data_IF_442605176950
#
_entry.id   IF_442605176950
#
_cell.length_a   1.000
_cell.length_b   1.000
_cell.length_c   1.000
_cell.angle_alpha   90.00
_cell.angle_beta   90.00
_cell.angle_gamma   90.00
#
_symmetry.space_group_name_H-M   'P 1'
#
loop_
_entity.id
_entity.type
_entity.pdbx_description
1 polymer ?
#
# COMPACT_ATOMS: atom_id res chain seq x y z
N UNK A 1 -19.11 12.85 -31.12
CA UNK A 1 -18.57 14.26 -30.66
C UNK A 1 -18.13 13.88 -29.00
N UNK A 2 -19.20 12.11 -28.38
CA UNK A 2 -19.07 11.79 -27.39
C UNK A 2 -17.10 10.77 -27.46
N UNK A 3 -17.36 9.98 -28.51
CA UNK A 3 -15.76 9.53 -29.17
C UNK A 3 -14.78 10.26 -29.28
N UNK A 4 -14.94 11.37 -29.81
CA UNK A 4 -13.99 12.69 -29.55
C UNK A 4 -13.12 12.72 -28.31
N UNK A 5 -14.31 12.95 -27.04
CA UNK A 5 -13.68 13.55 -25.88
C UNK A 5 -13.18 12.46 -25.31
N UNK A 6 -14.10 10.82 -25.57
CA UNK A 6 -12.90 9.93 -24.67
C UNK A 6 -11.86 9.58 -25.21
N UNK A 7 -11.46 9.89 -26.75
CA UNK A 7 -9.99 9.74 -27.21
C UNK A 7 -9.22 11.02 -26.76
N UNK A 8 -9.78 11.99 -26.25
CA UNK A 8 -9.03 13.16 -25.74
C UNK A 8 -8.55 12.84 -24.31
N UNK A 9 -8.88 12.86 -23.67
CA UNK A 9 -9.03 12.19 -22.03
C UNK A 9 -7.69 10.66 -22.38
N UNK A 10 -8.15 9.59 -22.99
CA UNK A 10 -6.97 9.24 -23.34
C UNK A 10 -5.74 9.31 -23.81
N UNK A 11 -5.33 9.71 -24.78
CA UNK A 11 -4.07 10.43 -25.29
C UNK A 11 -3.54 11.75 -24.07
N UNK A 12 -4.47 12.00 -22.95
CA UNK A 12 -4.13 13.42 -22.34
C UNK A 12 -3.43 11.99 -21.19
N UNK A 13 -4.15 10.84 -20.37
CA UNK A 13 -3.26 10.12 -19.70
C UNK A 13 -2.14 9.59 -20.02
N UNK A 14 -1.95 9.01 -21.75
CA UNK A 14 -0.85 8.57 -22.10
C UNK A 14 0.54 9.58 -21.91
N UNK A 15 0.04 11.37 -22.38
CA UNK A 15 0.93 12.21 -21.84
C UNK A 15 0.76 12.13 -20.05
N UNK A 16 0.34 11.85 -19.21
CA UNK A 16 0.33 12.14 -18.01
C UNK A 16 1.18 10.94 -17.44
N UNK A 17 0.92 9.26 -18.06
CA UNK A 17 2.17 8.39 -17.82
C UNK A 17 3.53 8.51 -18.13
N UNK A 18 3.47 9.06 -19.17
CA UNK A 18 5.15 9.74 -19.92
C UNK A 18 5.71 10.56 -18.94
N UNK A 19 5.19 11.54 -18.36
CA UNK A 19 5.62 12.75 -17.49
C UNK A 19 6.07 12.21 -16.30
N UNK A 20 5.11 11.22 -15.62
CA UNK A 20 5.00 10.38 -14.23
C UNK A 20 6.06 9.33 -14.45
N UNK A 21 6.69 8.68 -16.10
CA UNK A 21 7.65 7.98 -15.80
C UNK A 21 9.24 8.79 -15.72
N UNK A 22 9.20 9.93 -16.21
CA UNK A 22 10.48 10.88 -16.15
C UNK A 22 10.48 11.44 -15.02
N UNK A 23 9.52 11.69 -14.03
CA UNK A 23 9.76 11.70 -12.98
C UNK A 23 10.39 10.61 -11.84
N UNK A 24 9.68 9.72 -11.61
CA UNK A 24 10.01 8.26 -11.40
C UNK A 24 11.19 7.73 -11.64
N UNK A 25 11.74 8.28 -12.99
CA UNK A 25 12.98 8.12 -13.28
C UNK A 25 14.34 9.21 -12.48
N UNK A 26 13.85 10.00 -12.54
CA UNK A 26 14.95 10.94 -12.03
C UNK A 26 15.10 11.23 -10.60
N UNK A 27 13.36 11.29 -9.99
CA UNK A 27 13.88 11.52 -8.39
C UNK A 27 12.48 10.80 -7.82
N UNK A 28 12.79 9.17 -7.54
CA UNK A 28 11.53 8.48 -7.46
C UNK A 28 11.25 8.42 -6.40
N UNK A 29 12.29 9.08 -4.92
CA UNK A 29 11.77 8.95 -3.70
C UNK A 29 10.72 10.20 -3.53
N UNK A 30 11.26 11.49 -3.88
CA UNK A 30 10.67 12.52 -3.90
C UNK A 30 9.27 12.42 -4.72
N UNK A 31 9.05 11.93 -6.01
CA UNK A 31 8.11 11.66 -6.81
C UNK A 31 6.91 11.08 -6.18
N UNK A 32 7.41 9.87 -5.18
CA UNK A 32 6.11 9.39 -4.35
C UNK A 32 5.86 10.04 -3.49
N UNK A 33 6.80 10.64 -2.27
CA UNK A 33 6.72 11.60 -1.40
C UNK A 33 5.67 12.70 -1.46
N UNK A 34 6.27 13.66 -2.34
CA UNK A 34 5.32 14.62 -3.06
C UNK A 34 3.50 14.14 -3.35
N UNK A 35 3.42 12.80 -4.87
CA UNK A 35 2.25 12.50 -4.51
C UNK A 35 1.74 12.21 -2.98
N UNK A 36 2.36 11.55 -2.78
CA UNK A 36 1.51 10.98 -1.52
C UNK A 36 1.10 12.22 -0.80
N UNK A 37 1.95 13.26 -0.24
CA UNK A 37 1.28 14.08 0.70
C UNK A 37 1.29 15.30 0.11
N UNK A 38 0.81 15.45 -1.32
CA UNK A 38 0.08 16.95 -2.11
C UNK A 38 -1.58 16.35 -2.55
N UNK A 39 -0.98 15.21 -3.26
CA UNK A 39 -2.11 14.61 -4.51
C UNK A 39 -2.91 14.14 -3.56
N UNK A 40 -2.13 12.88 -2.80
CA UNK A 40 -3.19 12.14 -1.80
C UNK A 40 -4.15 12.80 -1.37
N UNK A 41 -4.44 13.40 -0.35
CA UNK A 41 -5.39 14.49 0.39
C UNK A 41 -6.39 15.04 -0.33
N UNK A 42 -5.98 15.34 -1.41
CA UNK A 42 -7.08 15.78 -2.23
C UNK A 42 -7.95 14.86 -3.30
N UNK A 43 -6.91 13.63 -3.26
CA UNK A 43 -7.53 12.19 -3.53
C UNK A 43 -8.78 12.09 -3.20
N UNK A 44 -7.99 11.72 -1.84
CA UNK A 44 -8.87 11.12 -0.65
C UNK A 44 -10.19 11.86 -0.57
N UNK A 45 -10.10 13.04 0.24
CA UNK A 45 -11.44 14.40 0.33
C UNK A 45 -12.39 13.84 -1.00
N UNK A 46 -11.60 13.99 -2.39
CA UNK A 46 -12.67 14.20 -3.56
C UNK A 46 -13.20 12.53 -3.97
N UNK A 47 -12.27 11.65 -3.46
CA UNK A 47 -13.19 10.21 -4.00
C UNK A 47 -13.93 9.93 -2.63
N UNK A 48 -13.96 10.43 -1.42
CA UNK A 48 -14.56 9.81 -0.65
C UNK A 48 -16.30 10.66 -1.08
N UNK A 49 -16.05 11.62 -1.31
CA UNK A 49 -17.36 12.93 -1.36
C UNK A 49 -17.97 12.20 -2.51
N UNK A 50 -17.25 11.10 -3.57
CA UNK A 50 -17.60 10.75 -5.23
C UNK A 50 -18.25 9.68 -4.91
N UNK A 51 -17.91 8.89 -4.08
CA UNK A 51 -18.36 7.23 -3.64
C UNK A 51 -19.38 7.71 -2.77
N UNK A 52 -19.83 8.74 -1.59
CA UNK A 52 -20.73 8.91 -0.82
C UNK A 52 -22.18 9.28 -2.08
N UNK A 53 -21.85 9.94 -3.22
CA UNK A 53 -23.02 10.42 -3.89
C UNK A 53 -23.54 8.92 -5.23
N UNK A 54 -22.50 7.76 -4.58
CA UNK A 54 -22.93 6.40 -5.65
C UNK A 54 -23.29 5.47 -4.06
N UNK A 55 -23.46 5.84 -3.01
CA UNK A 55 -23.80 4.84 -2.28
C UNK A 55 -22.41 4.01 -1.73
N UNK A 56 -21.48 4.31 -2.39
CA UNK A 56 -19.78 3.30 -1.94
C UNK A 56 -20.06 2.31 -2.79
N UNK A 57 -21.48 1.91 -4.14
CA UNK A 57 -21.29 0.66 -4.82
C UNK A 57 -21.86 -0.53 -4.15
N UNK A 58 -22.19 -0.18 -2.85
CA UNK A 58 -22.92 -1.13 -1.82
C UNK A 58 -24.64 -1.35 -2.07
N UNK A 59 -24.99 -2.18 -2.21
CA UNK A 59 -26.20 -2.48 -2.16
C UNK A 59 -27.22 -1.81 -1.18
N UNK A 60 -26.41 -2.41 0.22
CA UNK A 60 -27.22 -1.34 1.19
C UNK A 60 -26.60 -0.07 1.25
N UNK A 61 -28.00 0.95 2.00
CA UNK A 61 -27.68 2.64 2.37
C UNK A 61 -26.49 2.43 3.19
N UNK A 62 -26.42 1.31 4.15
CA UNK A 62 -25.73 1.89 5.64
C UNK A 62 -24.56 0.79 5.70
N UNK A 63 -24.70 0.12 4.57
CA UNK A 63 -23.16 -0.96 4.28
C UNK A 63 -21.45 -0.38 4.66
N UNK A 64 -21.69 1.06 4.05
CA UNK A 64 -20.27 1.57 4.69
C UNK A 64 -20.04 1.84 5.26
N UNK A 65 -20.78 2.04 6.74
CA UNK A 65 -20.77 2.06 8.05
C UNK A 65 -19.89 1.31 8.20
N UNK A 66 -20.14 0.00 8.49
CA UNK A 66 -19.01 -0.79 8.54
C UNK A 66 -17.73 -0.98 8.38
N UNK A 67 -17.69 -0.75 6.72
CA UNK A 67 -15.85 0.13 6.65
C UNK A 67 -15.52 1.66 7.43
N UNK A 68 -16.01 2.21 7.59
CA UNK A 68 -16.00 3.32 8.17
C UNK A 68 -15.72 2.96 9.89
N UNK A 69 -16.17 2.25 10.17
CA UNK A 69 -15.82 1.73 11.77
C UNK A 69 -14.61 1.17 11.93
N UNK A 70 -14.25 -0.17 10.71
CA UNK A 70 -12.93 -0.65 10.73
C UNK A 70 -12.00 0.88 10.57
N UNK A 71 -12.12 1.59 9.67
CA UNK A 71 -11.23 2.64 9.63
C UNK A 71 -11.15 3.52 10.58
N UNK A 72 -11.85 3.97 11.56
CA UNK A 72 -11.74 4.20 12.89
C UNK A 72 -11.01 3.76 13.78
N UNK A 73 -11.86 2.31 13.95
CA UNK A 73 -10.78 1.45 15.15
C UNK A 73 -8.69 0.99 14.53
N UNK A 74 -8.93 1.04 13.43
CA UNK A 74 -7.19 0.96 12.54
C UNK A 74 -6.77 2.35 12.54
N UNK A 75 -7.37 3.38 12.85
CA UNK A 75 -6.69 4.33 12.67
C UNK A 75 -6.81 5.13 14.42
N UNK A 76 -7.43 4.61 15.04
CA UNK A 76 -7.35 4.39 16.75
C UNK A 76 -5.83 4.04 17.16
N UNK A 77 -5.95 2.78 16.54
CA UNK A 77 -4.55 1.82 17.03
C UNK A 77 -3.25 2.41 16.40
N UNK A 78 -3.24 3.08 15.32
CA UNK A 78 -2.06 3.65 14.28
C UNK A 78 -2.06 4.57 15.41
N UNK A 79 -3.06 5.85 15.12
CA UNK A 79 -2.75 6.82 16.51
C UNK A 79 -2.34 6.78 17.79
N UNK A 80 -2.32 5.58 18.50
CA UNK A 80 -2.09 5.38 19.74
C UNK A 80 -0.58 4.73 19.60
N UNK A 81 -0.13 4.22 18.96
CA UNK A 81 0.66 3.63 18.68
C UNK A 81 2.11 4.46 18.27
N UNK A 82 1.61 5.43 17.49
CA UNK A 82 2.62 7.00 16.63
C UNK A 82 2.52 7.86 18.17
N UNK A 83 2.03 8.06 18.87
CA UNK A 83 1.62 9.02 19.95
C UNK A 83 2.80 8.73 21.62
N UNK A 84 2.91 7.45 21.23
CA UNK A 84 3.24 6.40 22.23
C UNK A 84 2.23 6.23 23.51
N UNK A 85 0.82 6.30 23.29
CA UNK A 85 -0.12 6.20 24.22
C UNK A 85 -0.25 4.67 24.15
N UNK A 86 0.33 3.92 24.94
CA UNK A 86 0.26 2.51 25.07
C UNK A 86 -0.90 2.05 26.01
N UNK A 87 -2.20 2.63 25.57
CA UNK A 87 -3.53 2.11 25.90
C UNK A 87 -3.50 0.89 25.72
N UNK A 88 -4.68 0.03 27.23
CA UNK A 88 -4.92 -1.42 27.26
C UNK A 88 -4.94 -1.92 25.90
N UNK A 89 -6.15 -1.01 25.50
CA UNK A 89 -6.74 -0.96 23.78
C UNK A 89 -5.55 -1.46 22.60
N UNK A 90 -4.81 -0.83 22.68
CA UNK A 90 -3.33 -0.75 21.56
C UNK A 90 -2.54 -1.94 21.89
N UNK A 91 -2.65 -2.48 23.42
CA UNK A 91 -1.83 -3.88 23.89
C UNK A 91 -2.75 -5.28 23.12
N UNK A 92 -3.79 -5.26 23.63
CA UNK A 92 -4.80 -5.98 22.78
C UNK A 92 -4.93 -6.39 21.38
N UNK A 93 -4.87 -4.92 20.48
CA UNK A 93 -5.19 -4.69 19.32
C UNK A 93 -4.01 -5.90 18.65
N UNK A 94 -2.20 -5.42 19.01
CA UNK A 94 -1.56 -5.94 18.42
C UNK A 94 -1.39 -7.53 19.30
N UNK A 95 -1.51 -7.82 20.27
CA UNK A 95 -1.66 -9.06 20.62
C UNK A 95 -2.65 -10.21 20.08
N UNK A 96 -3.72 -9.19 19.48
CA UNK A 96 -4.66 -10.37 19.02
C UNK A 96 -4.97 -10.86 17.57
N UNK A 97 -3.60 -9.68 16.47
CA UNK A 97 -3.50 -9.34 15.83
C UNK A 97 -4.91 -8.61 14.72
N UNK A 98 -5.15 -7.47 15.77
CA UNK A 98 -6.51 -7.03 15.41
C UNK A 98 -6.54 -6.47 13.77
N UNK A 99 -5.09 -6.15 13.16
CA UNK A 99 -4.88 -4.89 12.23
C UNK A 99 -5.06 -5.60 10.83
N UNK A 100 -4.62 -7.23 10.66
CA UNK A 100 -4.63 -8.11 9.75
C UNK A 100 -6.23 -8.26 9.71
N UNK A 101 -6.57 -9.10 10.87
CA UNK A 101 -8.28 -9.69 10.75
C UNK A 101 -9.10 -8.21 10.38
N UNK A 102 -8.59 -7.23 10.83
CA UNK A 102 -10.00 -6.47 10.50
C UNK A 102 -10.08 -5.97 8.80
N UNK A 103 -8.55 -5.55 8.60
CA UNK A 103 -8.06 -5.37 6.81
C UNK A 103 -8.56 -6.49 5.89
N UNK A 104 -8.45 -7.57 6.23
CA UNK A 104 -9.19 -8.92 5.65
C UNK A 104 -10.28 -8.90 5.37
N UNK A 105 -11.29 -8.77 6.91
CA UNK A 105 -12.32 -8.92 7.21
C UNK A 105 -13.33 -7.28 6.64
N UNK A 106 -12.78 -6.66 6.24
CA UNK A 106 -13.38 -5.14 5.33
C UNK A 106 -13.04 -5.95 3.78
N UNK A 107 -12.07 -6.07 3.62
CA UNK A 107 -12.33 -6.90 2.20
C UNK A 107 -13.06 -7.76 1.88
N UNK A 108 -13.14 -8.87 2.35
CA UNK A 108 -13.87 -9.77 2.42
C UNK A 108 -15.49 -9.62 2.13
N UNK A 109 -15.86 -8.81 3.51
CA UNK A 109 -17.01 -8.30 3.26
C UNK A 109 -17.32 -7.14 2.06
N UNK A 110 -16.75 -6.73 1.90
CA UNK A 110 -17.16 -5.41 0.83
C UNK A 110 -17.53 -6.42 -0.30
N UNK A 111 -17.52 -7.73 -0.71
CA UNK A 111 -17.91 -8.55 -1.47
C UNK A 111 -19.46 -9.11 -1.08
N UNK A 112 -20.00 -8.97 -0.27
CA UNK A 112 -21.07 -9.00 0.35
C UNK A 112 -22.01 -7.72 0.01
N UNK A 113 -21.41 -6.77 0.28
CA UNK A 113 -21.90 -5.18 0.66
C UNK A 113 -22.06 -4.90 -1.28
N UNK A 114 -21.33 -4.88 -1.97
CA UNK A 114 -21.42 -4.90 -3.13
C UNK A 114 -22.25 -6.11 -4.31
N UNK A 115 -22.47 -6.90 -3.47
CA UNK A 115 -23.47 -8.15 -3.99
C UNK A 115 -24.52 -7.79 -4.03
N UNK A 116 -24.84 -8.44 -2.21
CA UNK A 116 -26.20 -8.96 -1.44
C UNK A 116 -26.88 -8.11 -0.69
N UNK A 117 -28.24 -7.89 -1.36
CA UNK A 117 -29.26 -7.40 -0.57
C UNK A 117 -30.09 -7.24 0.33
N UNK A 118 -30.04 -8.66 0.74
CA UNK A 118 -30.48 -9.40 1.77
C UNK A 118 -30.01 -9.03 2.97
N UNK A 119 -30.56 -8.29 4.05
CA UNK A 119 -29.74 -7.97 5.13
C UNK A 119 -29.62 -9.23 6.04
N UNK A 120 -30.22 -10.04 6.61
CA UNK A 120 -30.38 -11.77 7.02
C UNK A 120 -29.15 -12.57 6.53
N UNK A 121 -29.18 -12.58 4.69
CA UNK A 121 -27.93 -12.95 4.17
C UNK A 121 -26.70 -12.53 4.60
N UNK A 122 -26.24 -11.37 4.73
CA UNK A 122 -25.28 -10.65 5.09
C UNK A 122 -24.61 -10.83 6.35
N UNK A 123 -26.01 -10.71 7.39
CA UNK A 123 -25.76 -11.05 8.94
C UNK A 123 -24.96 -12.09 9.03
N UNK A 124 -25.67 -12.94 8.51
CA UNK A 124 -25.32 -14.58 8.60
C UNK A 124 -23.67 -14.46 7.66
N UNK A 125 -23.65 -14.26 6.97
CA UNK A 125 -22.12 -14.34 6.21
C UNK A 125 -21.19 -13.82 6.75
N UNK A 126 -21.75 -12.38 7.43
CA UNK A 126 -20.76 -11.63 8.41
C UNK A 126 -19.81 -12.31 9.31
N UNK A 127 -20.93 -13.17 10.06
CA UNK A 127 -20.70 -13.75 11.22
C UNK A 127 -19.28 -14.90 10.75
N UNK A 128 -20.03 -15.44 10.15
CA UNK A 128 -19.26 -16.79 9.05
C UNK A 128 -17.79 -16.59 9.10
N UNK A 129 -17.78 -15.00 7.97
CA UNK A 129 -16.15 -14.50 8.19
C UNK A 129 -15.78 -14.18 8.89
N UNK A 130 -16.27 -13.53 9.88
CA UNK A 130 -15.17 -12.89 11.03
C UNK A 130 -14.96 -14.76 11.64
N UNK A 131 -15.84 -15.70 11.88
CA UNK A 131 -15.50 -16.80 12.84
C UNK A 131 -14.00 -17.65 11.96
N UNK A 132 -14.15 -17.55 10.52
CA UNK A 132 -13.00 -17.92 9.62
C UNK A 132 -11.72 -16.95 9.49
N UNK A 133 -12.08 -15.66 9.91
CA UNK A 133 -10.56 -14.44 9.61
C UNK A 133 -10.02 -14.83 11.11
N UNK A 134 -10.75 -14.82 12.55
CA UNK A 134 -10.50 -14.93 13.59
C UNK A 134 -9.67 -16.54 14.07
N UNK A 135 -9.99 -17.55 12.97
CA UNK A 135 -9.12 -18.20 13.45
C UNK A 135 -8.03 -18.48 12.37
N UNK A 136 -7.59 -18.34 10.79
CA UNK A 136 -7.22 -18.06 10.05
C UNK A 136 -5.98 -17.10 10.37
N UNK A 137 -6.06 -16.25 10.96
CA UNK A 137 -4.93 -14.93 11.33
C UNK A 137 -5.00 -15.10 12.76
N UNK A 138 -5.57 -16.09 13.89
CA UNK A 138 -4.91 -16.17 15.01
C UNK A 138 -3.42 -15.73 15.20
N UNK A 139 -3.27 -15.56 16.26
CA UNK A 139 -1.84 -15.63 16.95
C UNK A 139 -1.07 -16.87 16.72
N UNK A 140 -1.69 -18.03 17.02
CA UNK A 140 -1.20 -19.03 16.69
C UNK A 140 -0.75 -19.50 15.52
N UNK A 141 -1.62 -19.19 14.68
CA UNK A 141 -0.87 -19.38 12.95
C UNK A 141 0.04 -18.19 12.75
N UNK A 142 1.09 -17.31 13.57
CA UNK A 142 1.29 -16.14 13.23
C UNK A 142 2.99 -16.20 12.36
N UNK A 143 3.07 -17.69 12.69
CA UNK A 143 4.47 -18.37 11.92
C UNK A 143 4.19 -18.76 10.70
N UNK A 144 3.15 -19.28 10.41
CA UNK A 144 2.81 -19.71 9.10
C UNK A 144 2.77 -18.64 8.08
N UNK A 145 1.70 -17.32 8.82
CA UNK A 145 0.95 -16.85 8.03
C UNK A 145 2.10 -15.52 7.76
N UNK A 146 3.06 -15.25 8.73
CA UNK A 146 4.57 -14.64 8.02
C UNK A 146 5.00 -14.71 6.79
N UNK A 147 5.26 -16.28 6.66
CA UNK A 147 5.33 -16.78 5.49
C UNK A 147 4.48 -16.90 3.74
N UNK A 148 3.32 -16.48 4.26
CA UNK A 148 2.16 -16.98 3.54
C UNK A 148 2.20 -15.30 2.83
N UNK A 149 2.50 -15.79 1.32
CA UNK A 149 2.47 -14.82 0.46
C UNK A 149 0.82 -14.23 -0.02
N UNK A 150 0.22 -15.20 0.16
CA UNK A 150 -2.03 -14.58 0.50
C UNK A 150 -1.70 -13.69 1.68
N UNK A 151 -1.12 -13.92 2.61
CA UNK A 151 -1.76 -13.17 3.57
C UNK A 151 -0.95 -11.62 3.89
N UNK A 152 0.40 -11.86 3.31
CA UNK A 152 1.15 -10.52 3.24
C UNK A 152 0.46 -9.77 1.91
N UNK A 153 -0.05 -10.65 0.75
CA UNK A 153 -0.71 -9.36 -0.76
C UNK A 153 -1.88 -8.73 0.08
N UNK A 154 -2.54 -9.57 1.32
CA UNK A 154 -3.80 -9.06 1.58
C UNK A 154 -3.89 -8.29 2.49
N UNK A 155 -2.66 -8.41 3.27
CA UNK A 155 -2.37 -7.33 5.04
C UNK A 155 -1.88 -6.04 4.30
N UNK A 156 -0.55 -6.35 3.53
CA UNK A 156 0.36 -4.73 2.95
C UNK A 156 0.06 -4.71 1.28
N UNK A 157 -0.03 -5.35 0.55
CA UNK A 157 0.28 -4.74 -0.82
C UNK A 157 -1.63 -4.44 -1.31
N UNK A 158 -2.47 -4.81 -0.74
CA UNK A 158 -4.18 -4.69 -1.34
C UNK A 158 -4.25 -2.99 -0.64
N UNK A 159 -3.86 -2.93 0.32
CA UNK A 159 -3.91 -1.48 0.80
C UNK A 159 -2.94 -0.60 0.30
N UNK A 160 -1.87 -0.99 -0.23
CA UNK A 160 -0.95 -0.10 -1.16
C UNK A 160 -0.77 -0.38 -2.64
N UNK A 161 0.03 -1.10 -2.92
CA UNK A 161 0.25 -1.05 -4.28
C UNK A 161 -0.74 -1.91 -5.06
N UNK A 162 -1.46 -3.20 -4.63
CA UNK A 162 -2.52 -3.75 -5.46
C UNK A 162 -3.98 -2.41 -5.39
N UNK A 163 -4.11 -1.64 -4.48
CA UNK A 163 -5.11 -0.66 -4.51
C UNK A 163 -4.51 0.65 -5.74
N UNK A 164 -3.47 0.80 -5.67
CA UNK A 164 -2.84 2.31 -6.30
C UNK A 164 -2.58 1.69 -7.65
N UNK A 165 -2.34 0.26 -8.14
CA UNK A 165 -1.74 0.29 -9.25
C UNK A 165 -3.07 -0.87 -10.08
N UNK A 166 -3.02 -2.10 -9.58
CA UNK A 166 -3.68 -3.00 -9.36
C UNK A 166 -5.41 -2.50 -9.82
N UNK A 167 -5.90 -2.03 -8.83
CA UNK A 167 -7.31 -1.59 -8.91
C UNK A 167 -7.38 -0.18 -9.84
N UNK A 168 -6.24 0.84 -10.06
CA UNK A 168 -6.32 1.46 -11.09
C UNK A 168 -6.01 0.65 -12.10
N UNK A 169 -5.54 0.00 -12.75
CA UNK A 169 -5.49 -0.67 -14.11
C UNK A 169 -6.96 -1.47 -14.67
N UNK A 170 -7.45 -2.17 -13.58
CA UNK A 170 -8.65 -2.72 -13.52
C UNK A 170 -10.32 -1.80 -13.80
N UNK A 171 -10.18 -0.32 -13.12
CA UNK A 171 -10.68 0.44 -13.36
C UNK A 171 -10.67 1.06 -14.66
N UNK A 172 -9.43 1.64 -14.72
CA UNK A 172 -9.19 2.10 -16.33
C UNK A 172 -9.69 0.95 -17.79
N UNK A 173 -9.51 -0.09 -17.31
CA UNK A 173 -10.19 -1.55 -18.41
C UNK A 173 -11.05 -1.65 -18.14
N UNK A 174 -11.73 -1.15 -17.08
CA UNK A 174 -13.71 -1.66 -16.82
C UNK A 174 -14.19 -0.27 -17.86
N UNK A 175 -13.67 1.12 -17.12
CA UNK A 175 -14.45 1.86 -18.44
C UNK A 175 -14.02 1.86 -20.01
N UNK A 176 -12.44 1.46 -20.63
CA UNK A 176 -12.10 1.22 -21.45
C UNK A 176 -13.31 0.27 -22.66
N UNK A 177 -13.27 -0.78 -21.69
CA UNK A 177 -14.38 -2.35 -22.43
C UNK A 177 -15.67 -1.77 -22.65
N UNK A 178 -16.41 -1.26 -21.14
CA UNK A 178 -17.66 -0.41 -21.52
C UNK A 178 -17.98 0.36 -22.39
N UNK A 179 -17.07 1.48 -22.32
CA UNK A 179 -17.24 2.79 -23.44
C UNK A 179 -16.88 2.18 -25.01
N UNK A 180 -16.22 0.81 -25.06
CA UNK A 180 -15.36 0.38 -26.09
C UNK A 180 -14.73 1.20 -27.19
N UNK A 181 -13.76 1.53 -26.53
CA UNK A 181 -12.56 2.78 -26.33
C UNK A 181 -11.65 1.70 -26.95
N UNK A 182 -11.07 1.98 -27.78
CA UNK A 182 -9.55 1.33 -29.04
C UNK A 182 -8.59 2.27 -27.93
N UNK A 183 -8.61 3.49 -27.97
CA UNK A 183 -7.91 4.10 -27.24
C UNK A 183 -7.80 4.34 -25.87
N UNK A 184 -8.72 4.30 -25.35
CA UNK A 184 -8.42 3.48 -23.68
C UNK A 184 -7.94 1.95 -23.27
N UNK A 185 -7.76 1.04 -24.57
CA UNK A 185 -7.10 0.08 -24.68
C UNK A 185 -5.58 0.23 -25.31
N UNK A 186 -4.80 1.14 -25.68
CA UNK A 186 -3.75 1.60 -25.95
C UNK A 186 -3.24 2.27 -24.77
N UNK A 187 -4.18 3.15 -24.22
CA UNK A 187 -3.95 3.52 -22.37
C UNK A 187 -3.63 2.76 -21.70
N UNK A 188 -4.42 1.57 -21.66
CA UNK A 188 -4.04 0.16 -20.46
C UNK A 188 -2.76 -0.58 -21.03
N UNK A 189 -2.24 -0.70 -22.58
CA UNK A 189 -1.06 -0.49 -22.70
C UNK A 189 0.14 0.06 -22.55
N UNK A 190 0.07 1.31 -22.61
CA UNK A 190 0.90 2.36 -22.20
C UNK A 190 1.07 1.85 -20.71
N UNK A 191 0.07 2.21 -19.87
CA UNK A 191 -0.14 1.82 -18.38
C UNK A 191 0.88 0.56 -17.79
N UNK A 192 0.69 -0.43 -18.87
CA UNK A 192 1.51 -1.56 -18.44
C UNK A 192 3.38 -1.83 -18.78
N UNK A 193 3.57 -1.09 -19.95
CA UNK A 193 4.87 -0.70 -20.60
C UNK A 193 5.23 -0.15 -19.64
N UNK A 194 5.30 1.40 -19.54
CA UNK A 194 6.01 2.37 -19.07
C UNK A 194 6.79 1.89 -17.37
N UNK A 195 5.68 1.16 -16.50
CA UNK A 195 6.98 0.80 -15.46
C UNK A 195 7.60 -0.37 -15.80
N UNK A 196 7.48 -1.42 -16.75
CA UNK A 196 8.28 -2.31 -17.03
C UNK A 196 10.03 -1.62 -18.19
N UNK A 197 9.57 -0.34 -18.48
CA UNK A 197 10.88 -0.17 -19.07
C UNK A 197 11.43 0.66 -17.89
N UNK A 198 10.83 1.22 -16.83
CA UNK A 198 11.53 1.98 -15.61
C UNK A 198 12.11 1.14 -15.36
N UNK A 199 11.60 -0.35 -14.47
CA UNK A 199 12.56 -1.10 -13.88
C UNK A 199 13.67 -1.79 -14.41
N UNK A 200 13.00 -2.06 -15.43
CA UNK A 200 13.96 -3.42 -16.32
C UNK A 200 14.83 -2.65 -17.69
N UNK A 201 14.91 -2.00 -17.95
CA UNK A 201 15.65 -1.11 -19.12
C UNK A 201 16.48 0.02 -19.17
N UNK A 202 15.73 0.60 -18.08
CA UNK A 202 16.65 2.13 -17.38
C UNK A 202 17.85 1.88 -16.61
N UNK A 203 18.84 2.27 -16.67
CA UNK A 203 20.13 2.55 -16.30
C UNK A 203 19.58 2.64 -14.83
N UNK A 204 20.39 1.96 -13.54
CA UNK A 204 20.33 2.98 -12.33
C UNK A 204 21.76 3.06 -12.28
N UNK A 205 21.57 4.57 -11.52
CA UNK A 205 22.89 5.46 -10.79
C UNK A 205 22.78 4.83 -9.14
N UNK A 206 23.39 3.94 -8.83
CA UNK A 206 23.20 3.54 -7.40
C UNK A 206 24.40 4.81 -6.52
N UNK A 207 25.20 5.37 -7.15
CA UNK A 207 25.88 7.26 -6.46
C UNK A 207 25.73 7.80 -6.53
N UNK A 208 24.46 8.38 -7.82
CA UNK A 208 24.04 9.87 -8.13
C UNK A 208 22.90 9.95 -7.66
N UNK A 209 22.21 8.75 -6.98
CA UNK A 209 20.26 8.86 -6.89
C UNK A 209 20.45 10.47 -6.07
N UNK A 210 19.52 11.13 -7.02
CA UNK A 210 18.91 12.40 -6.11
C UNK A 210 17.96 12.25 -5.01
N UNK A 211 18.63 12.24 -4.11
CA UNK A 211 18.34 11.87 -2.78
C UNK A 211 18.22 13.41 -2.00
N UNK A 212 17.20 14.13 -1.46
CA UNK A 212 17.66 15.18 -0.64
C UNK A 212 17.57 14.73 0.69
N UNK A 213 18.64 14.92 2.17
CA UNK A 213 17.93 14.54 3.40
C UNK A 213 16.53 14.95 4.03
N UNK A 214 15.68 15.65 3.71
CA UNK A 214 14.23 15.78 3.77
C UNK A 214 13.77 14.37 2.92
N UNK A 215 14.04 14.15 2.05
CA UNK A 215 13.22 13.24 1.27
C UNK A 215 13.63 11.46 2.00
N UNK A 216 15.11 11.90 2.49
CA UNK A 216 15.34 10.58 3.63
C UNK A 216 14.64 10.44 4.91
N UNK A 217 14.53 11.11 4.87
CA UNK A 217 13.79 11.72 7.01
C UNK A 217 12.28 11.92 6.57
N UNK A 218 11.67 11.81 5.19
CA UNK A 218 10.33 11.78 5.26
C UNK A 218 10.00 10.62 4.99
N UNK A 219 10.68 9.79 4.44
CA UNK A 219 10.93 8.53 3.70
C UNK A 219 10.66 7.62 4.73
N UNK A 220 11.26 7.88 5.94
CA UNK A 220 11.56 7.04 7.19
C UNK A 220 10.52 7.17 8.18
N UNK A 221 9.86 8.89 8.05
CA UNK A 221 9.27 9.39 8.95
C UNK A 221 9.40 8.66 10.64
N UNK A 222 10.74 8.85 11.05
CA UNK A 222 10.69 8.47 12.55
C UNK A 222 10.53 6.89 12.57
N UNK A 223 10.33 5.88 11.56
CA UNK A 223 9.98 4.72 11.79
C UNK A 223 9.04 4.37 11.21
N UNK A 224 7.73 5.29 11.08
CA UNK A 224 6.13 4.80 10.74
C UNK A 224 6.62 5.39 9.33
N UNK A 225 7.21 5.73 8.52
CA UNK A 225 7.16 5.78 7.41
C UNK A 225 7.26 4.86 6.33
N UNK A 226 7.36 5.17 4.85
CA UNK A 226 7.21 4.00 3.48
C UNK A 226 8.37 2.98 3.83
N UNK A 227 9.54 3.49 4.15
CA UNK A 227 11.06 2.41 4.64
C UNK A 227 10.70 1.28 5.18
N UNK A 228 9.63 1.17 6.03
CA UNK A 228 9.36 -0.60 6.65
C UNK A 228 8.69 -1.13 5.28
N UNK A 229 7.59 -0.61 4.63
CA UNK A 229 7.12 -1.03 3.67
C UNK A 229 7.79 -1.49 2.22
N UNK A 230 8.81 -0.81 2.07
CA UNK A 230 9.38 -1.27 0.93
C UNK A 230 10.55 -2.28 1.37
N UNK A 231 11.23 -2.27 2.84
CA UNK A 231 11.90 -3.17 3.10
C UNK A 231 10.95 -4.78 3.32
N UNK A 232 9.93 -4.40 3.69
CA UNK A 232 8.72 -5.78 3.33
C UNK A 232 8.71 -6.39 2.66
N UNK A 233 7.89 -5.66 1.50
CA UNK A 233 8.15 -5.71 0.07
C UNK A 233 9.60 -6.79 -0.22
N UNK A 234 11.13 -5.74 -0.22
CA UNK A 234 12.09 -6.64 -0.31
C UNK A 234 12.48 -7.81 0.28
N UNK A 235 12.20 -8.18 1.27
CA UNK A 235 12.48 -9.15 2.37
C UNK A 235 11.44 -10.51 2.01
N UNK A 236 10.29 -10.40 1.58
CA UNK A 236 9.32 -11.53 1.24
C UNK A 236 9.51 -11.74 0.21
N UNK A 237 9.56 -11.15 -0.98
CA UNK A 237 10.30 -11.82 -2.63
C UNK A 237 11.60 -11.73 -2.47
N UNK A 238 12.59 -11.88 -1.71
CA UNK A 238 13.91 -11.89 -1.54
C UNK A 238 14.33 -11.23 -3.05
N UNK A 239 14.08 -9.58 -3.14
CA UNK A 239 14.28 -9.15 -4.04
C UNK A 239 15.52 -8.32 -3.43
N UNK A 240 17.06 -8.31 -4.25
CA UNK A 240 18.05 -7.77 -3.67
C UNK A 240 18.72 -8.74 -2.47
N UNK A 241 20.59 -8.42 -2.20
CA UNK A 241 20.91 -9.28 -1.04
C UNK A 241 20.62 -9.02 0.22
N UNK A 242 19.71 -9.32 0.68
CA UNK A 242 19.11 -9.33 1.63
C UNK A 242 20.28 -9.52 2.92
N UNK A 243 19.86 -8.53 4.20
CA UNK A 243 20.89 -8.64 5.38
C UNK A 243 21.18 -9.51 5.72
N UNK A 244 22.09 -10.33 6.15
CA UNK A 244 22.26 -11.13 7.28
C UNK A 244 22.65 -10.69 8.48
N UNK A 245 22.12 -11.20 9.62
CA UNK A 245 22.47 -11.29 11.10
C UNK A 245 23.88 -11.59 11.31
N UNK A 246 24.82 -11.05 11.72
CA UNK A 246 26.39 -10.95 11.97
C UNK A 246 26.50 -11.26 13.47
N UNK A 247 27.69 -11.51 13.90
CA UNK A 247 28.28 -11.97 15.24
C UNK A 247 28.14 -10.42 15.71
N UNK A 248 28.82 -9.75 14.99
CA UNK A 248 28.71 -7.95 15.64
C UNK A 248 27.45 -7.41 15.43
N UNK A 249 25.99 -8.27 15.15
CA UNK A 249 24.86 -7.82 16.08
C UNK A 249 24.32 -8.66 17.13
N UNK A 250 24.96 -9.65 17.05
CA UNK A 250 24.45 -10.64 18.35
C UNK A 250 24.69 -9.99 19.57
N UNK A 251 26.00 -9.85 19.66
CA UNK A 251 26.82 -8.74 20.29
C UNK A 251 26.03 -7.73 20.53
N UNK A 252 25.73 -6.99 19.96
CA UNK A 252 24.61 -5.78 20.36
C UNK A 252 23.26 -5.64 21.11
N UNK A 253 22.65 -6.56 20.00
CA UNK A 253 21.22 -7.02 20.30
C UNK A 253 21.11 -7.46 21.10
N UNK A 254 21.75 -8.45 21.82
CA UNK A 254 21.53 -9.81 22.50
C UNK A 254 22.44 -9.67 23.69
N UNK A 255 24.12 -10.15 23.65
CA UNK A 255 24.73 -10.28 24.47
C UNK A 255 24.88 -9.05 25.49
N UNK A 256 25.06 -8.34 24.72
CA UNK A 256 25.20 -6.55 25.46
C UNK A 256 24.21 -6.22 26.17
N UNK A 257 22.92 -6.96 26.32
CA UNK A 257 21.38 -6.38 26.99
C UNK A 257 21.28 -7.50 27.86
N UNK A 258 21.82 -8.72 27.56
CA UNK A 258 21.57 -10.26 28.74
C UNK A 258 22.22 -9.64 30.16
N UNK A 259 21.16 -9.84 31.10
CA UNK A 259 21.41 -9.32 32.75
C UNK A 259 21.89 -10.62 33.20
N UNK A 260 21.76 -11.81 32.43
CA UNK A 260 22.43 -12.65 32.98
C UNK A 260 23.77 -13.82 32.67
N UNK A 261 24.29 -12.95 31.60
CA UNK A 261 25.53 -12.67 31.10
C UNK A 261 26.77 -12.26 31.99
N UNK A 262 27.76 -12.82 32.44
CA UNK A 262 29.02 -12.18 33.67
C UNK A 262 29.25 -11.36 32.42
N UNK A 263 30.57 -10.17 33.02
CA UNK A 263 31.37 -9.49 31.70
C UNK A 263 32.17 -10.54 31.87
N UNK A 264 32.34 -11.10 32.13
CA UNK A 264 33.60 -12.42 31.88
C UNK A 264 33.15 -13.32 30.55
N UNK A 265 31.99 -13.41 30.24
CA UNK A 265 31.25 -14.27 29.71
C UNK A 265 31.25 -13.34 28.34
N UNK A 266 31.00 -12.05 28.65
CA UNK A 266 30.28 -11.66 27.75
C UNK A 266 31.91 -10.83 26.35
N UNK A 267 32.80 -10.70 27.27
CA UNK A 267 34.17 -10.66 26.85
C UNK A 267 35.16 -11.57 26.38
N UNK A 268 34.85 -12.89 26.80
CA UNK A 268 35.19 -14.31 26.31
C UNK A 268 34.51 -14.30 24.58
N UNK A 269 33.49 -13.92 24.47
CA UNK A 269 33.00 -14.50 23.54
C UNK A 269 32.97 -13.20 22.58
N UNK A 270 33.09 -12.41 22.63
CA UNK A 270 33.71 -11.03 22.15
C UNK A 270 35.14 -11.41 21.16
N UNK A 271 36.10 -11.95 22.12
CA UNK A 271 37.25 -12.32 21.54
C UNK A 271 37.17 -13.66 20.81
N UNK A 272 36.41 -14.56 20.85
CA UNK A 272 36.34 -15.95 20.34
C UNK A 272 35.36 -15.56 18.60
N UNK A 273 35.27 -13.92 18.51
CA UNK A 273 34.61 -13.91 16.96
C UNK A 273 34.64 -12.64 16.65
N UNK A 274 36.02 -12.23 17.15
CA UNK A 274 36.70 -10.88 16.89
C UNK A 274 37.14 -10.66 15.16
N UNK A 275 37.47 -11.88 14.86
CA UNK A 275 38.15 -11.70 13.16
C UNK A 275 37.14 -12.17 12.48
N UNK A 276 35.93 -12.31 12.76
CA UNK A 276 34.62 -12.85 12.12
C UNK A 276 33.17 -12.06 12.67
N UNK A 277 33.77 -10.53 13.26
CA UNK A 277 32.61 -9.92 13.37
C UNK A 277 31.33 -9.66 12.26
N UNK A 278 31.60 -9.30 11.45
CA UNK A 278 30.98 -8.93 10.07
C UNK A 278 30.28 -10.57 9.46
N UNK A 279 30.54 -12.23 10.26
CA UNK A 279 30.12 -12.95 9.25
C UNK A 279 29.02 -13.46 10.26
N UNK A 280 28.14 -14.12 9.13
CA UNK A 280 27.01 -14.76 9.72
C UNK A 280 26.95 -15.06 11.42
N UNK A 281 26.19 -14.78 12.07
CA UNK A 281 25.72 -15.44 13.35
C UNK A 281 25.11 -16.99 12.80
N UNK A 282 25.75 -17.92 13.51
CA UNK A 282 25.33 -19.31 13.36
C UNK A 282 24.88 -19.58 14.89
N UNK A 283 23.67 -20.05 14.92
CA UNK A 283 23.30 -20.77 16.15
C UNK A 283 23.57 -22.29 15.85
N UNK A 284 24.20 -22.87 17.47
CA UNK A 284 25.62 -23.96 17.57
C UNK A 284 24.23 -24.84 18.46
N UNK A 285 23.36 -24.83 18.70
CA UNK A 285 22.48 -25.69 19.48
C UNK A 285 21.70 -26.72 18.58
N UNK A 286 22.22 -28.07 18.41
CA UNK A 286 21.11 -28.83 17.70
C UNK A 286 20.22 -29.25 17.65
N UNK A 287 19.25 -28.80 19.00
CA UNK A 287 17.65 -28.97 18.75
C UNK A 287 17.10 -27.23 18.34
N UNK A 288 17.82 -26.72 17.71
CA UNK A 288 17.35 -25.44 17.25
C UNK A 288 17.07 -25.37 15.62
N UNK A 289 15.72 -25.41 15.29
CA UNK A 289 15.42 -25.43 14.10
C UNK A 289 16.48 -24.70 13.24
N UNK A 290 16.88 -23.49 13.08
CA UNK A 290 17.58 -22.81 12.79
C UNK A 290 19.25 -23.18 13.19
N UNK A 291 19.56 -24.31 13.42
CA UNK A 291 21.29 -24.85 13.56
C UNK A 291 22.34 -24.37 12.57
N UNK A 292 22.95 -24.09 12.82
CA UNK A 292 24.19 -23.41 11.71
C UNK A 292 23.34 -22.73 10.22
N UNK A 293 22.06 -22.45 10.25
CA UNK A 293 21.93 -21.91 9.04
C UNK A 293 21.75 -20.50 9.41
N UNK A 294 22.08 -19.45 7.85
CA UNK A 294 21.88 -18.14 8.20
C UNK A 294 20.73 -17.58 8.26
N UNK A 295 20.68 -16.55 8.95
CA UNK A 295 19.65 -16.05 9.96
C UNK A 295 19.54 -14.39 8.72
N UNK A 296 18.17 -14.07 8.38
CA UNK A 296 18.14 -13.09 8.06
C UNK A 296 18.11 -11.75 8.84
N UNK A 297 18.06 -10.78 8.58
CA UNK A 297 17.77 -9.74 9.78
C UNK A 297 16.71 -9.33 10.18
N UNK A 298 15.66 -9.14 9.27
CA UNK A 298 14.14 -8.98 9.67
C UNK A 298 13.67 -10.28 10.03
N UNK A 299 13.71 -11.02 10.44
CA UNK A 299 13.19 -12.45 11.17
C UNK A 299 13.81 -12.16 12.36
N UNK A 300 14.55 -11.62 13.09
CA UNK A 300 15.42 -11.36 14.52
C UNK A 300 14.84 -10.37 14.72
N UNK A 301 15.21 -8.90 14.15
CA UNK A 301 15.40 -8.11 14.71
C UNK A 301 14.74 -6.71 13.45
N UNK A 302 13.39 -6.97 12.72
CA UNK A 302 12.70 -6.91 11.77
C UNK A 302 13.59 -5.33 10.80
N UNK A 303 12.94 -4.61 10.49
CA UNK A 303 13.58 -3.72 9.33
C UNK A 303 14.37 -2.66 10.33
N UNK A 304 15.59 -3.01 10.74
CA UNK A 304 16.14 -1.87 11.38
C UNK A 304 17.31 -1.09 10.05
N UNK A 305 16.65 0.30 10.40
CA UNK A 305 17.26 1.33 9.76
C UNK A 305 18.72 1.86 8.98
N UNK A 306 19.32 1.43 10.04
CA UNK A 306 20.40 1.34 9.57
C UNK A 306 21.57 0.49 9.29
N UNK A 307 20.41 -1.02 8.93
CA UNK A 307 20.90 -2.07 8.47
C UNK A 307 20.36 -2.19 6.74
N UNK A 308 18.88 -1.74 6.56
CA UNK A 308 18.26 -1.80 5.52
C UNK A 308 18.36 -0.22 4.07
N UNK A 309 19.41 0.64 5.24
CA UNK A 309 19.23 1.70 4.37
C UNK A 309 20.14 1.86 2.98
N UNK A 310 21.08 0.79 3.14
CA UNK A 310 21.56 1.19 1.87
C UNK A 310 21.14 0.06 0.86
N UNK A 311 19.96 -1.07 1.25
CA UNK A 311 19.44 -1.92 0.51
C UNK A 311 18.27 -0.82 -0.47
N UNK A 312 17.54 -0.07 0.31
CA UNK A 312 16.43 0.53 0.24
C UNK A 312 16.94 2.15 -0.93
N UNK A 313 18.00 2.63 -0.54
CA UNK A 313 18.22 3.93 -1.13
C UNK A 313 19.18 4.35 -2.16
N UNK A 314 20.61 2.72 -2.07
CA UNK A 314 21.70 3.07 -2.46
C UNK A 314 21.94 1.55 -3.31
N UNK A 315 20.87 0.62 -3.56
CA UNK A 315 20.92 -0.73 -4.16
C UNK A 315 19.69 -0.08 -5.61
N UNK A 316 20.58 -1.17 -6.44
CA UNK A 316 19.99 -1.20 -7.56
C UNK A 316 18.81 -1.76 -7.61
N UNK A 317 18.27 -2.50 -6.69
CA UNK A 317 17.05 -3.22 -6.87
C UNK A 317 15.87 -2.57 -5.75
N UNK A 318 16.42 -1.84 -4.83
CA UNK A 318 15.71 -0.61 -4.53
C UNK A 318 15.42 0.26 -4.97
N UNK A 319 16.16 1.19 -6.08
CA UNK A 319 15.63 2.41 -6.92
C UNK A 319 14.58 1.74 -7.98
N UNK A 320 15.28 0.51 -8.67
CA UNK A 320 14.07 -0.21 -9.66
C UNK A 320 12.47 0.03 -8.80
N UNK A 321 12.58 -0.38 -7.87
CA UNK A 321 11.15 -0.69 -6.97
C UNK A 321 10.88 0.50 -6.66
N UNK A 322 11.51 1.58 -5.95
CA UNK A 322 11.18 2.63 -6.03
C UNK A 322 10.33 3.27 -7.05
N UNK A 323 11.36 3.17 -8.19
CA UNK A 323 10.77 3.82 -9.80
C UNK A 323 9.31 3.25 -10.08
N UNK A 324 9.53 2.18 -9.52
CA UNK A 324 7.79 1.73 -9.75
C UNK A 324 6.48 2.41 -8.92
N UNK A 325 7.14 2.30 -7.70
CA UNK A 325 5.82 2.97 -6.55
C UNK A 325 6.04 4.62 -6.93
N UNK A 326 6.80 4.74 -7.11
CA UNK A 326 6.46 6.09 -7.68
C UNK A 326 5.64 6.83 -9.13
N UNK A 327 5.69 5.76 -9.81
CA UNK A 327 4.78 5.84 -10.58
C UNK A 327 3.77 5.36 -10.36
N UNK A 328 3.22 4.39 -9.69
CA UNK A 328 1.82 4.08 -9.79
C UNK A 328 1.97 4.84 -8.67
N UNK A 329 1.77 5.36 -7.70
CA UNK A 329 1.42 6.52 -6.65
C UNK A 329 0.96 7.85 -7.55
N UNK A 330 1.90 8.29 -8.03
CA UNK A 330 1.88 9.84 -8.91
C UNK A 330 0.61 9.38 -10.20
N UNK A 331 0.88 8.50 -11.15
CA UNK A 331 -0.12 8.29 -11.94
C UNK A 331 -1.51 8.05 -11.72
N UNK A 332 -1.74 7.37 -10.23
CA UNK A 332 -3.27 7.00 -9.87
C UNK A 332 -3.89 8.34 -9.38
N UNK A 333 -3.40 9.07 -8.79
CA UNK A 333 -4.20 10.44 -8.44
C UNK A 333 -3.74 11.03 -9.85
N UNK A 334 -3.18 11.45 -10.74
CA UNK A 334 -3.33 11.93 -12.18
C UNK A 334 -4.34 11.31 -12.53
N UNK A 335 -4.67 10.47 -12.90
CA UNK A 335 -5.76 9.47 -13.39
C UNK A 335 -7.07 9.96 -12.92
N UNK A 336 -6.94 9.92 -11.28
CA UNK A 336 -8.23 10.39 -11.00
C UNK A 336 -8.20 11.64 -11.15
N UNK A 337 -7.30 12.70 -11.16
CA UNK A 337 -8.03 14.03 -11.42
C UNK A 337 -8.16 13.99 -13.05
N UNK A 338 -7.59 13.26 -13.67
CA UNK A 338 -7.97 13.87 -15.94
C UNK A 338 -9.64 13.60 -15.90
N UNK A 339 -10.27 12.52 -15.00
CA UNK A 339 -11.52 12.18 -15.48
C UNK A 339 -12.41 13.11 -14.49
N UNK A 340 -12.83 14.49 -15.23
CA UNK A 340 -13.05 15.38 -14.77
C UNK A 340 -15.21 15.30 -14.95
N UNK A 341 -15.42 14.24 -15.39
CA UNK A 341 -16.69 13.64 -16.00
C UNK A 341 -16.96 12.83 -14.95
N UNK A 342 -15.92 12.41 -14.20
CA UNK A 342 -16.42 11.43 -12.90
C UNK A 342 -16.59 11.95 -11.73
N UNK A 343 -15.58 12.77 -11.54
CA UNK A 343 -15.45 13.91 -10.27
C UNK A 343 -16.44 15.13 -10.35
N UNK A 344 -16.54 15.31 -11.76
CA UNK A 344 -18.37 16.14 -11.94
C UNK A 344 -18.07 17.75 -10.97
N UNK A 345 -17.01 18.30 -10.80
CA UNK A 345 -16.10 19.23 -10.14
C UNK A 345 -18.15 20.23 -10.28
N UNK A 346 -18.28 20.64 -11.08
CA UNK A 346 -19.07 20.88 -11.89
C UNK A 346 -20.72 21.45 -10.98
N UNK A 347 -20.72 20.03 -10.16
CA UNK A 347 -22.03 19.66 -9.91
C UNK A 347 -21.92 19.52 -8.05
N UNK A 348 -20.14 19.75 -7.82
CA UNK A 348 -20.00 20.02 -6.49
C UNK A 348 -20.33 21.27 -5.76
N UNK A 349 -21.37 21.21 -4.72
CA UNK A 349 -21.73 22.43 -3.64
C UNK A 349 -20.59 23.78 -3.59
N UNK A 350 -20.34 24.92 -3.62
CA UNK A 350 -19.36 25.54 -3.54
C UNK A 350 -19.10 25.67 -1.98
N UNK A 351 -19.94 24.89 -1.09
CA UNK A 351 -19.39 24.83 0.49
C UNK A 351 -18.94 23.71 0.63
N UNK A 352 -19.18 22.63 -0.12
CA UNK A 352 -18.29 21.36 -0.06
C UNK A 352 -16.56 21.44 -0.95
N UNK A 353 -16.81 22.46 -1.64
CA UNK A 353 -15.47 22.30 -2.39
C UNK A 353 -14.57 23.27 -1.35
N UNK A 354 -15.04 24.40 -0.79
CA UNK A 354 -14.28 25.16 0.12
C UNK A 354 -13.79 24.40 1.26
N UNK A 355 -14.66 23.86 1.60
CA UNK A 355 -14.71 22.59 2.86
C UNK A 355 -12.79 21.82 2.09
N UNK A 356 -13.22 21.24 0.85
CA UNK A 356 -12.38 19.99 0.48
C UNK A 356 -11.01 21.03 0.26
N UNK A 357 -10.71 22.23 -0.12
CA UNK A 357 -9.66 23.21 0.07
C UNK A 357 -8.83 23.23 1.05
N UNK A 358 -9.96 23.84 2.23
CA UNK A 358 -9.42 24.16 3.10
C UNK A 358 -8.63 22.96 3.98
N UNK A 359 -9.30 21.84 3.97
CA UNK A 359 -8.70 20.42 4.24
C UNK A 359 -7.70 19.73 3.18
N UNK A 360 -7.34 20.03 2.73
CA UNK A 360 -6.49 20.14 1.76
C UNK A 360 -5.48 20.62 2.10
N UNK A 361 -5.40 21.94 2.34
CA UNK A 361 -4.64 23.06 2.72
C UNK A 361 -4.07 22.88 4.13
N UNK A 362 -4.74 22.33 4.50
CA UNK A 362 -4.63 22.15 6.14
C UNK A 362 -3.51 20.99 6.54
N UNK A 363 -4.43 19.69 5.46
CA UNK A 363 -3.41 18.18 5.41
C UNK A 363 -2.00 18.42 4.94
N UNK A 364 -1.93 19.70 3.79
CA UNK A 364 -0.71 20.11 3.28
C UNK A 364 0.12 20.59 4.44
N UNK A 365 -0.39 21.39 5.36
CA UNK A 365 0.39 22.01 6.13
C UNK A 365 1.10 21.09 7.22
N UNK A 366 0.22 20.01 7.91
CA UNK A 366 0.89 18.77 8.37
C UNK A 366 2.26 18.04 7.89
N UNK A 367 1.97 17.97 6.52
CA UNK A 367 3.52 17.03 5.93
C UNK A 367 4.43 18.35 5.99
N UNK A 368 4.20 19.68 5.55
CA UNK A 368 5.00 20.68 5.29
C UNK A 368 6.15 20.63 7.07
N UNK A 369 5.19 20.57 7.76
CA UNK A 369 5.41 20.61 9.33
C UNK A 369 6.66 19.57 9.81
N UNK A 370 6.09 18.28 9.58
CA UNK A 370 6.82 17.03 10.11
C UNK A 370 6.26 16.08 9.25
N UNK A 371 6.38 15.46 8.06
CA UNK A 371 5.66 14.03 6.96
C UNK A 371 6.01 13.17 8.39
N UNK A 372 5.71 12.40 9.20
CA UNK A 372 5.66 12.12 10.34
C UNK A 372 3.89 12.13 10.64
N UNK A 373 3.90 13.56 11.21
CA UNK A 373 2.80 14.00 11.63
C UNK A 373 1.77 13.89 10.65
N UNK A 374 2.06 13.95 9.33
CA UNK A 374 1.05 14.58 7.79
C UNK A 374 0.40 12.89 8.21
N UNK A 375 1.20 11.82 7.99
CA UNK A 375 1.41 10.63 8.16
C UNK A 375 0.12 9.60 9.33
N UNK A 376 0.63 10.41 10.49
CA UNK A 376 -0.42 10.04 11.70
C UNK A 376 -1.81 10.67 11.44
N UNK A 377 -1.65 11.50 11.26
CA UNK A 377 -2.99 12.90 10.90
C UNK A 377 -4.30 12.57 9.99
N UNK A 378 -3.17 11.91 8.96
CA UNK A 378 -3.88 11.88 7.62
C UNK A 378 -4.37 10.09 7.25
N UNK A 379 -3.63 9.39 8.61
CA UNK A 379 -3.76 7.67 8.38
C UNK A 379 -5.51 7.67 8.25
N UNK A 380 -5.94 8.12 8.51
CA UNK A 380 -7.46 7.67 9.05
C UNK A 380 -8.37 8.64 7.49
N UNK A 381 -7.85 9.47 7.13
CA UNK A 381 -8.23 9.81 5.52
C UNK A 381 -7.88 8.81 4.39
N UNK A 382 -6.81 8.19 4.46
CA UNK A 382 -5.62 7.39 3.41
C UNK A 382 -6.09 6.04 3.92
N UNK A 383 -6.29 5.81 5.02
CA UNK A 383 -6.74 4.08 4.74
C UNK A 383 -8.34 3.97 4.76
N UNK A 384 -9.15 4.48 5.06
CA UNK A 384 -10.87 5.02 5.24
C UNK A 384 -10.91 5.10 3.54
N UNK A 385 -10.30 5.56 2.88
CA UNK A 385 -10.69 5.90 1.04
C UNK A 385 -10.55 4.34 0.79
N UNK A 386 -9.92 3.92 0.88
CA UNK A 386 -9.20 2.84 0.61
C UNK A 386 -10.59 1.73 0.63
N UNK A 387 -10.55 1.60 2.02
CA UNK A 387 -11.71 0.89 2.46
C UNK A 387 -13.23 0.95 2.11
N UNK A 388 -13.11 2.17 1.80
CA UNK A 388 -14.53 2.80 0.71
C UNK A 388 -15.43 2.25 -0.36
N UNK A 389 -13.52 1.92 -0.93
CA UNK A 389 -13.47 2.33 -2.13
C UNK A 389 -13.63 0.30 -2.55
N UNK A 390 -13.44 -0.53 -1.74
CA UNK A 390 -13.43 -1.96 -1.99
C UNK A 390 -14.54 -2.12 -2.47
N UNK A 391 -15.97 -2.23 -2.49
CA UNK A 391 -16.88 -2.44 -3.08
C UNK A 391 -17.37 -1.80 -4.54
N UNK A 392 -16.57 -0.81 -5.16
CA UNK A 392 -16.44 -0.56 -6.57
C UNK A 392 -15.64 -1.26 -6.76
N UNK A 393 -14.31 -2.01 -5.98
CA UNK A 393 -13.52 -2.59 -6.97
C UNK A 393 -13.70 -4.09 -6.91
N UNK A 394 -14.59 -4.61 -6.40
CA UNK A 394 -15.37 -5.71 -6.87
C UNK A 394 -16.00 -5.64 -8.05
N UNK A 395 -17.02 -4.41 -8.19
CA UNK A 395 -18.16 -4.11 -9.05
C UNK A 395 -17.12 -3.64 -10.53
N UNK A 396 -16.24 -3.61 -10.05
CA UNK A 396 -15.75 -3.10 -11.70
C UNK A 396 -15.05 -4.34 -12.30
N UNK A 397 -14.27 -5.23 -11.56
CA UNK A 397 -14.24 -7.25 -11.73
C UNK A 397 -14.97 -7.03 -12.26
N UNK A 398 -16.28 -6.96 -11.91
CA UNK A 398 -17.34 -8.25 -12.31
C UNK A 398 -17.77 -7.54 -13.72
N UNK A 399 -17.86 -6.17 -13.20
CA UNK A 399 -18.16 -5.46 -15.04
C UNK A 399 -16.99 -5.85 -15.67
N UNK A 400 -15.62 -5.85 -15.98
CA UNK A 400 -14.75 -6.70 -16.56
C UNK A 400 -15.18 -7.47 -17.55
N UNK A 401 -15.82 -8.51 -16.45
CA UNK A 401 -16.10 -10.15 -17.08
C UNK A 401 -17.39 -9.96 -18.06
N UNK A 402 -18.18 -8.96 -17.60
CA UNK A 402 -19.63 -8.86 -17.85
C UNK A 402 -19.53 -8.23 -19.40
N UNK A 403 -18.43 -7.25 -19.82
CA UNK A 403 -18.47 -6.38 -21.07
C UNK A 403 -17.48 -7.24 -21.54
N UNK A 404 -16.79 -8.15 -21.41
CA UNK A 404 -15.76 -9.37 -22.12
C UNK A 404 -16.90 -10.25 -22.89
N UNK A 405 -17.71 -10.78 -21.94
CA UNK A 405 -18.75 -11.77 -22.68
C UNK A 405 -19.85 -10.87 -23.76
N UNK A 406 -19.90 -9.48 -22.95
CA UNK A 406 -20.67 -9.02 -24.15
C UNK A 406 -20.39 -9.12 -25.89
N UNK A 407 -18.35 -8.35 -25.59
CA UNK A 407 -17.41 -8.35 -26.97
C UNK A 407 -17.39 -9.70 -27.51
N UNK A 408 -17.61 -10.52 -26.77
CA UNK A 408 -16.89 -12.09 -27.31
C UNK A 408 -18.19 -12.30 -28.14
N UNK A 409 -19.54 -11.69 -28.11
CA UNK A 409 -20.88 -11.99 -28.37
C UNK A 409 -21.49 -11.37 -29.53
N UNK A 410 -20.76 -9.71 -29.29
CA UNK A 410 -21.47 -8.84 -30.09
C UNK A 410 -20.71 -7.87 -30.84
N UNK A 411 -19.35 -8.39 -30.66
CA UNK A 411 -18.24 -7.83 -31.42
C UNK A 411 -17.46 -6.13 -30.53
N UNK A 412 -16.59 -5.59 -31.31
CA UNK A 412 -16.17 -4.38 -30.42
C UNK A 412 -16.68 -3.30 -31.24
N UNK A 413 -18.51 -3.26 -30.76
CA UNK A 413 -19.06 -1.88 -31.53
C UNK A 413 -19.58 -1.48 -30.25
N UNK A 414 -20.35 -0.17 -30.12
CA UNK A 414 -20.70 0.82 -28.73
C UNK A 414 -22.52 -0.34 -29.26
N UNK A 415 -22.87 -0.15 -27.65
CA UNK A 415 -24.00 -0.95 -27.54
C UNK A 415 -24.83 0.61 -27.97
N UNK A 416 -25.94 -0.05 -28.49
CA UNK A 416 -26.98 1.16 -28.56
C UNK A 416 -27.39 1.66 -26.67
N UNK A 417 -27.42 3.21 -26.57
CA UNK A 417 -27.77 3.33 -25.29
C UNK A 417 -29.46 2.58 -25.28
N UNK A 418 -28.93 2.27 -24.21
CA UNK A 418 -30.59 1.43 -23.27
C UNK A 418 -31.13 2.95 -22.89
N UNK A 419 -32.48 3.42 -23.53
CA UNK A 419 -33.50 4.81 -23.51
C UNK A 419 -33.47 4.50 -22.06
#
# INVERSE_FOLDING_TARGET
MKLLKEDKISYLNLGLMFITAILAFVMPFETFLFAYAFLGPLHYLTEISWLHDRNYFAKGKYDFLVLLIIGIALSFAAFSADFGYESEMYTKFVEMNLFDKLLVFALISSILFALVKNLFVKIVSILLIYVFINGWLSPENATENQASTTVFALTSLVPTLIHVYVFTGLFMLFGALKARSKSGLWQMVGFVVFPILLVFYLPVDTKNTHLTKYGEDAYYAKGNGFFNTNASIMDHFNIGEQPIYTNKMYINDVLSKDANATPIQKKAFKDSVKTMMNKPFLIRDTQNPYYMKELEVSKIAGYKKNVFWNLIFNSTTGIMLMRFIAFAYLYHYLNWFSKTEVIRWHKVSKVRFILVIVLWLAACGFYIYDYSLGLSVLFFLSFTHVLLEFPLNIVSIIGIGKESVSIVKHGFKPLPSKS
#
